data_IF_527697883283
#
_entry.id   IF_527697883283
#
_cell.length_a   1.000
_cell.length_b   1.000
_cell.length_c   1.000
_cell.angle_alpha   90.00
_cell.angle_beta   90.00
_cell.angle_gamma   90.00
#
_symmetry.space_group_name_H-M   'P 1'
#
loop_
_entity.id
_entity.type
_entity.pdbx_description
1 polymer ?
#
# COMPACT_ATOMS: atom_id res chain seq x y z
N UNK A 1 -15.07 -22.86 -9.01
CA UNK A 1 -15.23 -22.78 -8.13
C UNK A 1 -14.36 -21.25 -7.22
N UNK A 2 -15.04 -20.64 -7.25
CA UNK A 2 -14.51 -19.64 -6.78
C UNK A 2 -14.61 -19.47 -4.96
N UNK A 3 -14.11 -19.94 -4.47
CA UNK A 3 -13.70 -20.26 -3.07
C UNK A 3 -13.74 -18.16 -2.35
N UNK A 4 -14.60 -17.94 -1.79
CA UNK A 4 -14.65 -16.64 -1.34
C UNK A 4 -13.72 -16.79 -0.54
N UNK A 5 -12.64 -15.71 -0.95
CA UNK A 5 -11.77 -15.87 0.38
C UNK A 5 -11.95 -15.31 1.54
N UNK A 6 -11.97 -15.44 2.49
CA UNK A 6 -12.63 -15.10 4.01
C UNK A 6 -12.11 -14.08 4.24
N UNK A 7 -13.05 -13.11 4.84
CA UNK A 7 -12.44 -11.82 5.37
C UNK A 7 -11.31 -11.92 6.52
N UNK A 8 -11.01 -12.78 6.67
CA UNK A 8 -9.95 -12.72 7.96
C UNK A 8 -8.81 -13.04 7.38
N UNK A 9 -9.29 -14.12 6.16
CA UNK A 9 -7.39 -14.43 5.09
C UNK A 9 -7.37 -13.13 4.32
N UNK A 10 -8.23 -12.72 4.47
CA UNK A 10 -7.81 -10.92 3.20
C UNK A 10 -7.25 -10.38 4.43
N UNK A 11 -7.89 -10.00 5.47
CA UNK A 11 -7.04 -8.66 6.60
C UNK A 11 -5.66 -9.79 6.84
N UNK A 12 -5.40 -11.12 6.91
CA UNK A 12 -4.25 -11.88 7.04
C UNK A 12 -3.07 -11.30 5.86
N UNK A 13 -3.43 -11.95 5.06
CA UNK A 13 -2.83 -11.43 3.66
C UNK A 13 -2.08 -9.97 3.29
N UNK A 14 -3.39 -8.91 3.97
CA UNK A 14 -2.80 -7.56 3.83
C UNK A 14 -1.47 -7.60 4.38
N UNK A 15 -1.99 -7.82 6.18
CA UNK A 15 -0.68 -7.78 6.69
C UNK A 15 0.91 -8.20 6.66
N UNK A 16 0.74 -9.82 5.86
CA UNK A 16 1.86 -10.32 5.65
C UNK A 16 2.33 -9.44 4.51
N UNK A 17 1.60 -8.93 3.51
CA UNK A 17 2.37 -8.42 2.27
C UNK A 17 2.77 -6.77 3.29
N UNK A 18 1.62 -6.13 3.29
CA UNK A 18 2.52 -5.05 4.11
C UNK A 18 3.82 -4.98 5.25
N UNK A 19 3.84 -6.43 5.56
CA UNK A 19 4.91 -6.96 6.41
C UNK A 19 6.44 -7.25 5.37
N UNK A 20 5.90 -6.98 4.14
CA UNK A 20 7.41 -7.13 3.20
C UNK A 20 7.24 -9.05 2.78
N UNK A 21 6.55 -9.67 3.33
CA UNK A 21 6.06 -11.39 3.51
C UNK A 21 6.39 -11.94 2.08
N UNK A 22 7.40 -12.50 1.48
CA UNK A 22 7.26 -13.11 0.03
C UNK A 22 6.02 -14.24 0.10
N UNK A 23 5.19 -14.30 -1.37
CA UNK A 23 4.47 -15.31 -1.86
C UNK A 23 4.72 -16.80 -1.52
N UNK A 24 5.59 -17.22 -0.94
CA UNK A 24 5.71 -18.46 -0.95
C UNK A 24 5.30 -18.66 0.66
N UNK A 25 6.03 -17.65 1.67
CA UNK A 25 5.59 -17.99 2.85
C UNK A 25 4.38 -17.82 3.07
N UNK A 26 3.31 -16.53 2.05
CA UNK A 26 1.82 -16.80 2.14
C UNK A 26 1.23 -18.20 1.75
N UNK A 27 1.67 -18.79 0.61
CA UNK A 27 1.43 -19.81 0.44
C UNK A 27 1.28 -20.93 1.30
N UNK A 28 2.45 -20.85 2.08
CA UNK A 28 2.43 -21.97 3.56
C UNK A 28 1.91 -21.54 4.17
N UNK A 29 1.35 -20.55 5.18
CA UNK A 29 0.65 -19.96 5.91
C UNK A 29 -0.93 -19.86 5.52
N UNK A 30 -1.25 -20.16 4.26
CA UNK A 30 -2.67 -20.46 3.95
C UNK A 30 -2.82 -21.60 3.69
N UNK A 31 -2.30 -22.85 3.40
CA UNK A 31 -2.04 -23.67 3.00
C UNK A 31 -2.52 -24.58 1.42
N UNK A 32 -1.99 -23.76 0.62
CA UNK A 32 -2.94 -23.69 -0.75
C UNK A 32 -1.33 -23.91 -1.41
N UNK A 33 -1.41 -24.35 -2.99
CA UNK A 33 -0.53 -24.33 -3.78
C UNK A 33 0.26 -22.83 -4.03
N UNK A 34 1.81 -22.52 -4.54
CA UNK A 34 2.21 -21.08 -4.69
C UNK A 34 1.21 -20.77 -6.26
N UNK A 35 0.76 -21.32 -6.74
CA UNK A 35 -0.36 -20.73 -8.17
C UNK A 35 -1.17 -20.12 -7.78
N UNK A 36 -2.25 -20.44 -6.77
CA UNK A 36 -3.22 -20.02 -5.53
C UNK A 36 -3.13 -19.28 -5.00
N UNK A 37 -1.91 -18.96 -4.37
CA UNK A 37 -1.59 -18.09 -3.50
C UNK A 37 -1.29 -16.54 -4.05
N UNK A 38 -0.33 -16.98 -5.82
CA UNK A 38 -0.45 -15.98 -6.47
C UNK A 38 -1.59 -15.00 -7.01
N UNK A 39 -2.65 -15.76 -7.42
CA UNK A 39 -4.44 -15.32 -7.32
C UNK A 39 -4.48 -14.32 -6.60
N UNK A 40 -4.87 -15.26 -5.25
CA UNK A 40 -5.02 -14.55 -3.95
C UNK A 40 -4.05 -12.80 -3.66
N UNK A 41 -3.19 -13.39 -3.22
CA UNK A 41 -2.17 -12.42 -3.44
C UNK A 41 -2.50 -10.95 -4.73
N UNK A 42 -2.53 -11.41 -5.70
CA UNK A 42 -2.82 -10.41 -6.88
C UNK A 42 -4.50 -9.97 -6.15
N UNK A 43 -5.08 -11.06 -6.60
CA UNK A 43 -6.44 -10.10 -5.86
C UNK A 43 -6.71 -8.53 -5.04
N UNK A 44 -5.92 -9.55 -4.09
CA UNK A 44 -5.72 -8.37 -2.50
C UNK A 44 -5.42 -7.40 -2.84
N UNK A 45 -3.97 -7.61 -3.96
CA UNK A 45 -3.31 -5.95 -4.15
C UNK A 45 -3.68 -5.63 -5.10
N UNK A 46 -4.80 -6.12 -5.91
CA UNK A 46 -5.77 -5.23 -6.91
C UNK A 46 -7.16 -4.83 -6.27
N UNK A 47 -7.40 -4.90 -5.08
CA UNK A 47 -8.21 -4.33 -3.88
C UNK A 47 -7.70 -3.34 -3.22
N UNK A 48 -6.63 -3.15 -2.80
CA UNK A 48 -5.96 -2.57 -2.19
C UNK A 48 -4.74 -1.34 -3.01
N UNK A 49 -4.63 -1.57 -4.21
CA UNK A 49 -4.31 -0.77 -5.37
C UNK A 49 -4.55 1.11 -5.04
N UNK A 50 -3.79 1.74 -5.07
CA UNK A 50 -4.00 3.38 -5.25
C UNK A 50 -4.82 3.34 -6.67
N UNK A 51 -5.74 4.69 -6.70
CA UNK A 51 -5.67 5.34 -7.75
C UNK A 51 -5.14 6.36 -8.14
N UNK A 52 -4.88 7.22 -9.28
CA UNK A 52 -4.54 8.51 -9.30
C UNK A 52 -5.78 9.38 -8.90
N UNK A 53 -4.84 10.16 -7.42
CA UNK A 53 -5.73 11.10 -6.95
C UNK A 53 -6.35 10.65 -5.55
N UNK A 54 -5.68 9.77 -4.94
CA UNK A 54 -6.03 9.30 -3.40
C UNK A 54 -5.05 9.69 -2.88
N UNK A 55 -5.20 10.06 -1.61
CA UNK A 55 -4.57 11.01 -0.40
C UNK A 55 -4.32 9.62 0.46
N UNK A 56 -2.57 9.39 0.61
CA UNK A 56 -2.09 8.98 1.37
C UNK A 56 -1.08 8.75 2.69
N UNK A 57 -1.38 8.60 3.45
CA UNK A 57 -0.42 8.65 4.64
C UNK A 57 0.78 7.78 4.72
N UNK A 58 1.84 8.04 4.65
CA UNK A 58 2.85 7.87 4.77
C UNK A 58 4.33 8.48 5.47
N UNK A 59 4.96 7.45 6.31
CA UNK A 59 6.11 7.90 7.25
C UNK A 59 7.75 7.63 6.32
N UNK A 60 8.40 8.74 6.66
CA UNK A 60 9.56 9.32 6.04
C UNK A 60 10.79 9.79 7.16
N UNK A 61 11.48 8.63 7.30
CA UNK A 61 12.35 9.15 7.86
C UNK A 61 11.90 9.26 9.72
N UNK A 62 10.85 8.64 10.07
CA UNK A 62 9.65 8.90 11.52
C UNK A 62 9.09 9.88 11.79
N UNK A 63 9.24 11.15 10.29
CA UNK A 63 7.90 11.95 10.40
C UNK A 63 6.96 11.37 9.13
N UNK A 64 5.54 11.63 10.29
CA UNK A 64 4.98 11.44 9.22
C UNK A 64 4.50 12.52 8.27
N UNK A 65 3.79 12.29 6.83
CA UNK A 65 3.55 12.44 5.48
C UNK A 65 2.51 12.64 4.93
N UNK A 66 1.56 13.67 4.17
CA UNK A 66 0.67 13.24 4.03
C UNK A 66 0.57 13.81 2.27
N UNK A 67 0.20 12.99 1.84
CA UNK A 67 0.02 13.75 -0.11
C UNK A 67 -0.68 13.03 -1.18
N UNK A 68 -0.84 13.46 -2.11
CA UNK A 68 -2.08 12.70 -3.24
C UNK A 68 -0.94 12.10 -4.11
N UNK A 69 -1.54 11.11 -4.88
CA UNK A 69 -1.02 10.51 -5.75
C UNK A 69 -1.16 10.85 -6.71
N UNK A 70 -0.19 11.43 -7.75
CA UNK A 70 0.03 11.78 -9.05
C UNK A 70 0.35 11.00 -9.98
N UNK A 71 0.99 10.00 -9.84
CA UNK A 71 1.30 8.70 -10.69
C UNK A 71 1.17 7.20 -10.21
N UNK A 72 0.47 6.28 -10.63
CA UNK A 72 1.40 5.06 -10.36
C UNK A 72 2.22 4.57 -11.12
N UNK A 73 3.26 3.78 -10.27
CA UNK A 73 4.35 2.80 -11.08
C UNK A 73 4.19 1.49 -10.20
N UNK A 74 5.09 0.50 -11.27
CA UNK A 74 4.85 -1.11 -10.81
C UNK A 74 4.54 -1.23 -9.16
N UNK A 75 5.50 -0.68 -8.35
CA UNK A 75 5.44 -0.94 -7.23
C UNK A 75 5.00 -0.04 -5.98
N UNK A 76 5.24 1.61 -6.84
CA UNK A 76 5.13 3.01 -5.98
C UNK A 76 4.62 3.74 -6.62
N UNK A 77 4.35 4.61 -5.99
CA UNK A 77 3.22 6.12 -6.33
C UNK A 77 4.40 7.05 -6.51
N UNK A 78 4.10 8.18 -7.54
CA UNK A 78 4.38 9.82 -7.20
C UNK A 78 3.42 10.37 -6.58
N UNK A 79 3.59 11.23 -5.39
CA UNK A 79 3.23 11.30 -4.61
C UNK A 79 3.39 12.87 -4.35
N UNK A 80 2.24 13.67 -4.55
CA UNK A 80 2.91 15.53 -4.48
C UNK A 80 2.07 15.59 -3.20
N UNK A 81 3.15 15.99 -2.28
CA UNK A 81 3.26 16.41 -0.97
C UNK A 81 2.36 17.64 -0.49
N UNK A 82 1.21 17.07 0.89
CA UNK A 82 0.57 17.84 1.26
C UNK A 82 1.34 18.66 2.47
N UNK A 83 1.70 19.93 2.39
CA UNK A 83 2.60 20.23 3.23
C UNK A 83 1.69 20.84 4.70
N UNK A 84 0.64 21.15 4.00
CA UNK A 84 -0.24 21.49 5.01
C UNK A 84 -0.68 20.80 6.13
N UNK A 85 -0.66 19.54 5.89
CA UNK A 85 -0.92 18.35 6.93
C UNK A 85 0.36 17.30 7.00
N UNK A 86 1.61 17.94 6.76
CA UNK A 86 2.79 17.19 6.98
C UNK A 86 3.44 18.09 7.55
N UNK A 87 4.54 17.44 7.96
CA UNK A 87 5.77 17.53 9.15
C UNK A 87 6.72 19.20 8.01
N UNK A 88 6.33 20.14 8.93
CA UNK A 88 7.14 21.38 8.55
C UNK A 88 9.05 20.94 8.26
N UNK A 89 9.18 20.04 9.28
CA UNK A 89 10.72 19.91 9.28
C UNK A 89 11.01 19.12 8.04
N UNK A 90 10.32 18.49 6.89
CA UNK A 90 10.47 17.74 5.73
C UNK A 90 10.42 18.79 4.55
N UNK A 91 9.29 20.21 4.57
CA UNK A 91 9.51 21.03 3.73
C UNK A 91 10.81 21.32 3.05
N UNK A 92 11.80 21.52 4.64
CA UNK A 92 12.98 21.90 3.81
C UNK A 92 14.14 21.09 3.15
N UNK A 93 13.43 19.89 3.19
CA UNK A 93 14.54 18.82 2.99
C UNK A 93 14.20 17.75 1.94
N UNK A 94 12.83 17.78 1.46
CA UNK A 94 12.04 16.91 0.37
C UNK A 94 11.37 18.07 -0.54
N UNK A 95 11.30 17.44 -1.89
CA UNK A 95 11.02 18.57 -2.71
C UNK A 95 9.23 18.22 -2.86
N UNK A 96 8.72 18.88 -3.22
CA UNK A 96 6.92 18.56 -3.53
C UNK A 96 6.44 17.40 -4.07
N UNK A 97 7.49 16.93 -4.84
CA UNK A 97 6.90 15.46 -5.47
C UNK A 97 7.93 14.00 -4.72
N UNK A 98 7.54 13.42 -4.03
CA UNK A 98 8.67 11.91 -3.33
C UNK A 98 7.64 10.76 -4.10
N UNK A 99 8.38 9.46 -4.52
CA UNK A 99 8.25 8.44 -4.44
C UNK A 99 7.73 7.69 -3.48
N UNK A 100 6.74 7.09 -3.00
CA UNK A 100 6.77 6.42 -2.22
C UNK A 100 6.52 4.93 -1.95
N UNK A 101 6.93 3.57 -2.08
CA UNK A 101 6.68 2.25 -2.22
C UNK A 101 5.22 2.23 -1.93
N UNK A 102 4.41 1.27 -1.93
CA UNK A 102 3.21 0.93 -1.35
C UNK A 102 3.16 0.06 -0.19
N UNK A 103 4.88 -0.68 0.30
CA UNK A 103 4.56 -1.22 1.22
C UNK A 103 4.85 -0.15 2.88
N UNK A 104 5.50 1.17 1.99
CA UNK A 104 5.33 2.46 2.87
C UNK A 104 4.37 3.42 3.37
N UNK A 105 3.34 2.96 2.69
CA UNK A 105 2.08 3.87 2.65
C UNK A 105 1.43 3.16 3.95
N UNK A 106 1.29 4.13 4.83
CA UNK A 106 0.37 3.51 6.45
C UNK A 106 -1.16 3.14 6.26
N UNK A 107 -1.51 4.55 5.47
CA UNK A 107 -3.30 4.50 5.39
C UNK A 107 -3.35 5.54 4.32
N UNK A 108 -4.84 4.75 3.33
CA UNK A 108 -5.16 5.51 2.47
C UNK A 108 -6.65 6.34 2.96
N UNK A 109 -6.35 7.52 2.75
CA UNK A 109 -7.51 8.79 3.04
C UNK A 109 -8.13 8.66 1.95
N UNK A 110 -8.93 7.45 1.56
CA UNK A 110 -10.05 7.42 0.62
C UNK A 110 -11.05 8.37 1.13
N UNK A 111 -10.98 9.29 0.12
CA UNK A 111 -12.75 10.56 0.29
C UNK A 111 -13.76 9.55 -0.49
N UNK A 112 -14.13 8.19 0.58
CA UNK A 112 -15.28 7.45 0.58
C UNK A 112 -15.99 8.84 0.09
N UNK A 113 -17.42 8.75 -0.72
CA UNK A 113 -18.19 9.99 -1.41
C UNK A 113 -19.22 10.68 0.42
#
# INVERSE_FOLDING_TARGET
MAKKISEETKTMIETQLRKGTSNSRIASLLGVSYEDALKVVDTIKESIRPDVGDEIRFTFRDHKMVGTIQKLLTNSAVVEINWEQSSEVMKDICEDKTIVNFKDIDEFMNTEE
#
